data_IF_768910686504
#
_entry.id   IF_768910686504
#
_cell.length_a   1.000
_cell.length_b   1.000
_cell.length_c   1.000
_cell.angle_alpha   90.00
_cell.angle_beta   90.00
_cell.angle_gamma   90.00
#
_symmetry.space_group_name_H-M   'P 1'
#
loop_
_entity.id
_entity.type
_entity.pdbx_description
1 polymer ?
#
# COMPACT_ATOMS: atom_id res chain seq x y z
N UNK A 1 11.71 7.98 11.27
CA UNK A 1 12.76 8.33 11.53
C UNK A 1 12.49 9.10 12.79
N UNK A 2 11.65 8.94 13.48
CA UNK A 2 11.17 10.40 14.73
C UNK A 2 10.95 9.21 15.80
N UNK A 3 11.45 9.73 16.71
CA UNK A 3 10.99 9.33 18.54
C UNK A 3 11.94 7.70 18.39
N UNK A 4 12.69 7.83 17.73
CA UNK A 4 13.57 6.27 17.99
C UNK A 4 14.21 6.39 19.23
N UNK A 5 13.81 5.90 20.55
CA UNK A 5 14.85 5.40 21.45
C UNK A 5 16.44 4.98 21.48
N UNK A 6 17.53 5.15 22.05
CA UNK A 6 18.29 4.84 21.55
C UNK A 6 18.45 3.52 22.82
N UNK A 7 18.61 2.40 22.79
CA UNK A 7 18.31 1.17 23.58
C UNK A 7 19.39 0.42 23.83
N UNK A 8 20.41 0.47 25.15
CA UNK A 8 21.59 -0.86 24.97
C UNK A 8 20.67 -2.54 24.92
N UNK A 9 20.78 -2.75 23.86
CA UNK A 9 20.58 -4.43 23.29
C UNK A 9 21.60 -5.53 23.60
N UNK A 10 21.50 -6.55 24.18
CA UNK A 10 22.52 -7.72 24.41
C UNK A 10 22.87 -7.77 23.41
N UNK A 11 23.95 -8.58 23.21
CA UNK A 11 24.47 -9.02 21.77
C UNK A 11 23.43 -10.66 21.22
N UNK A 12 22.95 -10.88 22.18
CA UNK A 12 22.12 -12.03 21.46
C UNK A 12 20.76 -11.53 20.90
N UNK A 13 20.10 -10.71 22.16
CA UNK A 13 19.11 -9.59 21.17
C UNK A 13 19.36 -9.16 20.14
N UNK A 14 20.55 -8.51 20.14
CA UNK A 14 20.44 -7.50 18.71
C UNK A 14 20.86 -9.22 17.90
N UNK A 15 21.47 -9.88 17.76
CA UNK A 15 21.67 -10.79 16.66
C UNK A 15 20.05 -11.44 16.24
N UNK A 16 19.16 -11.95 17.14
CA UNK A 16 17.74 -12.17 17.00
C UNK A 16 17.26 -10.60 15.89
N UNK A 17 17.42 -9.53 16.29
CA UNK A 17 16.88 -8.65 15.38
C UNK A 17 17.41 -8.50 14.38
N UNK A 18 18.24 -8.55 14.35
CA UNK A 18 19.07 -8.50 12.72
C UNK A 18 18.98 -9.26 12.17
N UNK A 19 18.60 -10.88 12.16
CA UNK A 19 17.97 -11.87 12.02
C UNK A 19 16.79 -11.79 10.70
N UNK A 20 16.03 -11.31 12.05
CA UNK A 20 14.76 -10.56 11.64
C UNK A 20 14.33 -9.70 10.67
N UNK A 21 15.42 -9.08 10.70
CA UNK A 21 15.22 -7.16 10.09
C UNK A 21 15.96 -7.70 8.47
N UNK A 22 17.27 -8.81 8.61
CA UNK A 22 17.14 -9.62 7.44
C UNK A 22 16.41 -9.97 6.00
N UNK A 23 15.08 -11.40 7.18
CA UNK A 23 14.20 -12.09 6.92
C UNK A 23 13.33 -11.03 5.81
N UNK A 24 12.56 -9.89 6.92
CA UNK A 24 12.15 -8.93 6.35
C UNK A 24 12.44 -8.30 5.15
N UNK A 25 14.14 -7.59 4.87
CA UNK A 25 14.36 -6.99 4.25
C UNK A 25 14.27 -7.84 2.77
N UNK A 26 14.82 -9.42 2.49
CA UNK A 26 15.07 -10.42 1.62
C UNK A 26 13.47 -10.93 1.06
N UNK A 27 12.15 -10.51 2.04
CA UNK A 27 11.08 -10.43 1.30
C UNK A 27 10.49 -9.08 0.98
N UNK A 28 10.80 -8.31 1.57
CA UNK A 28 10.74 -6.79 0.69
C UNK A 28 11.41 -7.01 -0.53
N UNK A 29 12.67 -7.08 -1.04
CA UNK A 29 13.41 -7.34 -2.24
C UNK A 29 12.81 -8.38 -3.08
N UNK A 30 12.37 -9.74 -3.03
CA UNK A 30 11.71 -10.61 -3.77
C UNK A 30 10.19 -10.02 -4.44
N UNK A 31 9.53 -9.17 -3.12
CA UNK A 31 8.29 -8.64 -3.33
C UNK A 31 8.05 -8.03 -4.43
N UNK A 32 9.75 -6.55 -4.21
CA UNK A 32 9.52 -5.50 -5.33
C UNK A 32 10.21 -6.48 -6.59
N UNK A 33 10.94 -7.47 -6.97
CA UNK A 33 11.58 -7.48 -7.90
C UNK A 33 10.44 -8.10 -9.21
N UNK A 34 9.95 -9.21 -8.17
CA UNK A 34 8.22 -9.32 -8.82
C UNK A 34 7.10 -8.51 -9.48
N UNK A 35 6.75 -7.26 -8.69
CA UNK A 35 6.59 -6.21 -8.96
C UNK A 35 7.15 -4.99 -10.36
N UNK A 36 7.98 -5.16 -10.24
CA UNK A 36 9.06 -4.30 -10.97
C UNK A 36 8.95 -4.96 -12.47
N UNK A 37 9.15 -6.20 -12.18
CA UNK A 37 8.87 -7.42 -13.37
C UNK A 37 7.81 -7.51 -13.78
N UNK A 38 6.35 -7.54 -13.22
CA UNK A 38 5.02 -7.50 -13.48
C UNK A 38 4.72 -5.50 -14.33
N UNK A 39 5.08 -5.02 -13.86
CA UNK A 39 4.91 -3.68 -14.30
C UNK A 39 5.98 -3.55 -15.44
N UNK A 40 7.38 -4.12 -15.90
CA UNK A 40 7.68 -4.26 -17.12
C UNK A 40 6.99 -4.43 -18.37
N UNK A 41 5.99 -5.80 -17.56
CA UNK A 41 5.32 -6.54 -18.80
C UNK A 41 4.19 -5.93 -19.31
N UNK A 42 3.46 -4.46 -18.38
CA UNK A 42 2.48 -4.34 -18.36
C UNK A 42 1.17 -5.13 -17.51
N UNK A 43 1.43 -5.92 -16.84
CA UNK A 43 0.51 -7.01 -16.19
C UNK A 43 -0.08 -6.03 -14.81
N UNK A 44 -1.01 -5.52 -15.42
CA UNK A 44 -2.34 -4.84 -14.36
C UNK A 44 -3.03 -5.91 -13.57
N UNK A 45 -2.80 -6.98 -13.50
CA UNK A 45 -3.47 -7.88 -12.70
C UNK A 45 -4.00 -7.86 -11.00
N UNK A 46 -4.45 -8.47 -10.64
CA UNK A 46 -5.81 -8.57 -9.36
C UNK A 46 -3.98 -8.97 -8.12
N UNK A 47 -2.69 -9.99 -8.95
CA UNK A 47 -1.88 -9.96 -8.45
C UNK A 47 -1.28 -9.40 -7.82
N UNK A 48 -0.81 -7.91 -9.14
CA UNK A 48 -0.28 -6.83 -8.44
C UNK A 48 -0.74 -6.18 -7.90
N UNK A 49 -2.29 -5.88 -7.48
CA UNK A 49 -3.03 -4.96 -6.24
C UNK A 49 -2.22 -5.99 -4.96
N UNK A 50 -2.52 -7.42 -4.60
CA UNK A 50 -1.87 -7.88 -3.73
C UNK A 50 -0.76 -7.83 -3.46
N UNK A 51 0.31 -8.14 -4.28
CA UNK A 51 2.07 -7.39 -3.90
C UNK A 51 1.87 -6.48 -3.70
N UNK A 52 1.50 -5.45 -4.31
CA UNK A 52 1.90 -3.71 -3.91
C UNK A 52 0.99 -3.68 -2.39
N UNK A 53 -0.14 -4.28 -2.09
CA UNK A 53 -1.06 -4.22 -0.97
C UNK A 53 -0.02 -5.03 0.31
N UNK A 54 0.61 -5.85 0.18
CA UNK A 54 1.51 -6.62 1.08
C UNK A 54 2.77 -5.87 1.52
N UNK A 55 3.10 -5.29 0.37
CA UNK A 55 4.21 -4.11 0.93
C UNK A 55 3.92 -2.92 1.26
N UNK A 56 2.66 -2.37 0.84
CA UNK A 56 2.73 -0.65 1.10
C UNK A 56 2.18 -1.46 3.01
N UNK A 57 1.27 -2.37 3.07
CA UNK A 57 0.70 -2.44 4.36
C UNK A 57 1.92 -2.74 5.96
N UNK A 58 3.14 -2.20 5.07
CA UNK A 58 4.57 -2.68 5.94
C UNK A 58 5.02 -1.45 5.96
N UNK A 59 5.09 -0.51 4.85
CA UNK A 59 5.88 0.72 4.56
C UNK A 59 4.95 1.71 3.43
N UNK A 60 3.82 2.47 4.00
CA UNK A 60 2.69 3.17 3.02
C UNK A 60 3.94 4.11 2.45
N UNK A 61 5.11 4.42 2.21
CA UNK A 61 5.91 5.83 1.75
C UNK A 61 6.43 4.85 0.46
N UNK A 62 6.22 4.19 -0.21
CA UNK A 62 6.44 3.41 -1.44
C UNK A 62 6.24 3.87 -2.41
N UNK A 63 5.74 5.16 -2.70
CA UNK A 63 4.99 6.20 -4.06
C UNK A 63 4.90 5.43 -5.20
N UNK A 64 5.97 4.50 -5.92
CA UNK A 64 5.70 3.64 -7.05
C UNK A 64 4.35 3.26 -6.70
N UNK A 65 4.63 2.05 -5.97
CA UNK A 65 3.07 0.83 -5.41
C UNK A 65 1.98 1.82 -5.17
N UNK A 66 1.70 2.75 -5.05
CA UNK A 66 0.70 3.76 -5.35
C UNK A 66 -0.03 3.89 -6.50
N UNK A 67 1.09 4.19 -7.01
CA UNK A 67 1.12 4.95 -8.66
C UNK A 67 0.18 3.45 -9.88
N UNK A 68 1.24 2.20 -9.34
CA UNK A 68 0.83 1.07 -9.90
C UNK A 68 -0.48 0.45 -9.41
N UNK A 69 -0.85 1.00 -7.77
CA UNK A 69 -2.32 0.36 -7.50
C UNK A 69 -3.31 1.26 -8.27
N UNK A 70 -3.19 2.57 -8.50
CA UNK A 70 -4.08 3.49 -9.00
C UNK A 70 -4.42 3.20 -10.82
N UNK A 71 -3.52 2.52 -11.28
CA UNK A 71 -2.92 1.92 -12.77
C UNK A 71 -4.24 0.65 -12.73
N UNK A 72 -4.16 -0.10 -11.83
CA UNK A 72 -5.15 -1.27 -11.50
C UNK A 72 -6.71 -0.85 -11.41
N UNK A 73 -6.56 -0.31 -10.23
CA UNK A 73 -8.04 0.38 -10.16
C UNK A 73 -8.42 1.01 -11.21
N UNK A 74 -8.07 1.70 -11.78
CA UNK A 74 -8.33 2.55 -13.22
C UNK A 74 -8.66 1.38 -14.49
N UNK A 75 -7.92 0.29 -14.72
CA UNK A 75 -8.51 -1.12 -15.89
C UNK A 75 -9.45 -1.87 -15.06
N UNK A 76 -9.42 -1.98 -13.61
CA UNK A 76 -10.60 -2.55 -13.37
C UNK A 76 -12.08 -1.66 -13.03
N UNK A 77 -12.34 -0.78 -13.02
CA UNK A 77 -12.98 0.02 -12.96
C UNK A 77 -13.90 0.19 -14.30
N UNK A 78 -13.10 0.39 -14.92
CA UNK A 78 -13.23 0.28 -16.83
C UNK A 78 -13.95 -1.05 -17.50
N UNK A 79 -13.25 -1.67 -16.41
CA UNK A 79 -14.17 -3.40 -17.19
C UNK A 79 -15.27 -3.70 -16.44
N UNK A 80 -15.53 -3.00 -15.66
CA UNK A 80 -17.07 -3.06 -14.23
C UNK A 80 -17.94 -2.36 -14.52
N UNK A 81 -18.39 -2.15 -15.76
CA UNK A 81 -19.38 -1.19 -16.58
C UNK A 81 -20.49 -0.82 -16.05
N UNK A 82 -20.60 -1.97 -14.97
CA UNK A 82 -22.21 -1.38 -14.04
C UNK A 82 -21.97 -0.80 -13.21
N UNK A 83 -21.28 -1.03 -12.07
CA UNK A 83 -20.74 -0.50 -11.13
C UNK A 83 -19.84 0.53 -10.85
N UNK A 84 -19.15 0.81 -11.95
CA UNK A 84 -17.73 1.94 -11.97
C UNK A 84 -16.56 0.84 -11.13
N UNK A 85 -16.97 -0.42 -10.43
CA UNK A 85 -15.53 -0.60 -9.87
C UNK A 85 -16.05 0.20 -8.44
N UNK A 86 -17.27 0.54 -8.21
CA UNK A 86 -17.49 0.87 -6.60
C UNK A 86 -16.97 0.03 -5.82
N UNK A 87 -17.58 -0.76 -5.32
CA UNK A 87 -16.73 -1.94 -4.78
C UNK A 87 -15.39 -2.09 -4.47
N UNK A 88 -14.50 -1.68 -5.52
CA UNK A 88 -13.36 -1.83 -5.74
C UNK A 88 -12.63 -0.52 -4.87
N UNK A 89 -13.19 0.46 -5.33
CA UNK A 89 -12.69 1.26 -4.52
C UNK A 89 -12.62 1.56 -3.34
N UNK A 90 -14.05 1.26 -2.45
CA UNK A 90 -15.04 1.08 -0.87
C UNK A 90 -13.24 0.70 -0.35
N UNK A 91 -13.00 -1.05 -1.08
CA UNK A 91 -11.95 -1.93 -0.37
C UNK A 91 -10.46 -1.41 -0.26
N UNK A 92 -10.31 -0.30 -1.21
CA UNK A 92 -9.23 0.57 -0.93
C UNK A 92 -9.03 1.65 -0.07
N UNK A 93 -9.98 2.61 0.08
CA UNK A 93 -9.89 3.09 0.84
C UNK A 93 -9.64 2.64 2.59
N UNK A 94 -10.49 1.20 2.51
CA UNK A 94 -10.58 0.58 3.41
C UNK A 94 -8.80 0.38 4.27
N UNK A 95 -8.12 0.03 2.51
CA UNK A 95 -6.91 -0.31 3.01
C UNK A 95 -6.04 0.45 3.19
N UNK A 96 -6.26 2.35 3.09
CA UNK A 96 -5.47 2.98 3.11
C UNK A 96 -5.90 3.65 3.94
N UNK A 97 -7.07 3.53 5.12
CA UNK A 97 -7.10 3.60 6.45
C UNK A 97 -5.83 2.78 6.99
N UNK A 98 -6.05 1.62 7.12
CA UNK A 98 -5.01 0.45 7.78
C UNK A 98 -3.49 0.71 7.40
N UNK A 99 -3.30 1.89 6.29
CA UNK A 99 -1.95 1.85 5.65
C UNK A 99 -1.30 3.53 6.93
N UNK A 100 -2.81 3.92 6.99
CA UNK A 100 -2.35 5.59 8.15
C UNK A 100 -2.74 4.85 9.01
N UNK A 101 -3.18 3.90 9.75
CA UNK A 101 -2.98 3.49 11.03
C UNK A 101 -1.20 3.25 11.26
N UNK A 102 -0.53 2.47 10.06
CA UNK A 102 0.87 2.42 10.01
C UNK A 102 1.88 3.23 10.47
N UNK A 103 0.98 4.46 9.30
CA UNK A 103 2.02 5.33 9.09
C UNK A 103 1.54 6.90 9.24
N UNK A 104 0.72 8.02 10.06
CA UNK A 104 -0.24 8.37 9.64
C UNK A 104 0.32 9.77 9.07
N UNK A 105 1.32 10.17 8.88
CA UNK A 105 1.99 11.21 8.48
C UNK A 105 2.49 10.67 6.89
N UNK A 106 2.17 9.52 6.20
CA UNK A 106 2.39 9.03 4.77
C UNK A 106 1.81 10.13 4.01
N UNK A 107 2.88 10.66 3.44
CA UNK A 107 1.85 11.29 2.34
C UNK A 107 1.51 10.92 1.35
N UNK A 108 2.06 9.77 0.32
CA UNK A 108 1.74 9.21 -0.41
C UNK A 108 0.60 8.52 -0.02
N UNK A 109 0.23 7.58 1.01
CA UNK A 109 -1.54 7.57 1.66
C UNK A 109 -2.11 8.12 1.44
N UNK A 110 -1.62 9.58 2.28
CA UNK A 110 -2.82 9.93 2.37
C UNK A 110 -3.26 11.12 0.85
N UNK A 111 -2.29 11.17 -0.63
CA UNK A 111 -2.74 11.30 -1.65
C UNK A 111 -3.32 10.89 -2.48
N UNK A 112 -2.98 8.74 -2.13
CA UNK A 112 -3.70 8.18 -2.45
C UNK A 112 -4.90 8.14 -2.37
N UNK A 113 -5.29 8.66 -1.06
CA UNK A 113 -6.73 8.05 -0.54
C UNK A 113 -7.79 9.63 -1.58
N UNK A 114 -7.16 10.70 -1.57
CA UNK A 114 -7.80 12.16 -2.25
C UNK A 114 -7.72 11.14 -3.66
N UNK A 115 -7.60 10.72 -4.08
CA UNK A 115 -7.43 10.29 -5.53
C UNK A 115 -8.49 9.42 -5.64
N UNK A 116 -8.41 8.15 -4.82
CA UNK A 116 -9.57 7.48 -4.57
C UNK A 116 -10.62 8.38 -4.17
N UNK A 117 -11.09 9.29 -3.75
CA UNK A 117 -12.03 9.85 -3.63
C UNK A 117 -12.60 10.73 -4.78
N UNK A 118 -11.92 11.23 -5.12
CA UNK A 118 -12.20 12.00 -6.66
C UNK A 118 -12.71 11.03 -8.04
N UNK A 119 -11.93 9.92 -7.86
CA UNK A 119 -12.11 9.00 -8.95
C UNK A 119 -13.23 7.66 -8.74
N UNK A 120 -13.66 7.59 -7.66
CA UNK A 120 -14.72 6.57 -6.66
C UNK A 120 -16.03 7.18 -7.50
N UNK A 121 -16.90 6.40 -8.18
CA UNK A 121 -18.44 6.68 -8.69
C UNK A 121 -19.32 7.13 -7.75
N UNK A 122 -19.08 6.95 -6.32
CA UNK A 122 -20.19 7.45 -5.21
C UNK A 122 -19.38 7.62 -4.22
N UNK A 123 -18.46 8.68 -3.72
CA UNK A 123 -17.25 8.80 -2.78
C UNK A 123 -18.40 9.15 -1.33
N UNK A 124 -18.06 8.08 -0.25
CA UNK A 124 -18.91 8.92 1.07
C UNK A 124 -17.86 9.84 1.79
N UNK A 125 -18.52 11.02 1.66
CA UNK A 125 -17.65 12.12 2.78
C UNK A 125 -18.06 12.02 4.17
N UNK A 126 -19.65 11.70 4.07
CA UNK A 126 -19.80 11.90 5.73
C UNK A 126 -18.79 10.87 6.36
N UNK A 127 -18.56 9.22 5.89
CA UNK A 127 -17.60 8.65 6.02
C UNK A 127 -16.36 9.17 6.36
N UNK A 128 -15.24 10.18 5.35
CA UNK A 128 -14.24 10.90 5.45
C UNK A 128 -14.07 11.57 6.56
N UNK A 129 -14.93 12.53 7.07
CA UNK A 129 -14.77 13.06 8.16
C UNK A 129 -14.89 12.90 9.65
N UNK A 130 -15.39 11.11 9.88
CA UNK A 130 -15.42 10.53 10.68
C UNK A 130 -13.47 9.84 11.01
N UNK A 131 -13.07 9.62 10.02
CA UNK A 131 -11.77 9.01 10.01
C UNK A 131 -10.58 9.53 10.98
#
# INVERSE_FOLDING_TARGET
MHGRLKVRTSAEEAARKQKERNAKAAAFRAGMERILAKKERAELDEELLVLTGKILSANPDVATLWNLRRQCLQTFAKADEETGGQSLFDKDLSFTEMCLQVNPKSYCAWHHRCWVLENCPTPNWDKEVEL
#
